data_IF_525632323033
#
_entry.id   IF_525632323033
#
_cell.length_a   1.000
_cell.length_b   1.000
_cell.length_c   1.000
_cell.angle_alpha   90.00
_cell.angle_beta   90.00
_cell.angle_gamma   90.00
#
_symmetry.space_group_name_H-M   'P 1'
#
loop_
_entity.id
_entity.type
_entity.pdbx_description
1 polymer ?
#
# COMPACT_ATOMS: atom_id res chain seq x y z
N UNK A 1 12.42 -9.64 -5.82
CA UNK A 1 12.35 -9.85 -4.53
C UNK A 1 11.23 -9.97 -3.87
N UNK A 2 10.10 -9.40 -4.42
CA UNK A 2 8.80 -10.10 -3.34
C UNK A 2 8.22 -11.73 -3.88
N UNK A 3 8.88 -12.10 -4.73
CA UNK A 3 8.54 -13.56 -5.55
C UNK A 3 9.66 -14.27 -4.36
N UNK A 4 10.86 -14.09 -4.53
CA UNK A 4 11.80 -14.68 -3.31
C UNK A 4 11.82 -15.14 -2.20
N UNK A 5 11.05 -14.08 -1.48
CA UNK A 5 10.69 -14.05 0.01
C UNK A 5 8.97 -14.37 -0.07
N UNK A 6 8.48 -14.45 -0.45
CA UNK A 6 7.38 -15.26 -0.95
C UNK A 6 7.08 -16.80 -0.43
N UNK A 7 8.39 -17.10 -0.83
CA UNK A 7 8.73 -18.90 -0.89
C UNK A 7 9.23 -18.80 1.05
N UNK A 8 9.21 -17.95 1.95
CA UNK A 8 9.48 -17.81 2.90
C UNK A 8 8.57 -17.30 3.76
N UNK A 9 7.08 -17.56 3.22
CA UNK A 9 6.00 -16.94 3.78
C UNK A 9 5.73 -15.02 4.25
N UNK A 10 7.20 -14.26 3.81
CA UNK A 10 7.05 -12.95 3.72
C UNK A 10 6.60 -12.68 2.60
N UNK A 11 5.22 -11.98 3.01
CA UNK A 11 4.71 -10.83 2.19
C UNK A 11 5.86 -9.12 2.21
N UNK A 12 5.77 -9.04 0.71
CA UNK A 12 6.18 -7.59 0.21
C UNK A 12 5.02 -6.95 -0.61
N UNK A 13 4.39 -5.76 -0.31
CA UNK A 13 3.52 -4.35 -1.11
C UNK A 13 4.16 -3.71 -1.20
N UNK A 14 3.86 -2.37 -2.09
CA UNK A 14 4.41 -1.84 -2.09
C UNK A 14 3.26 -0.18 -2.00
N UNK A 15 3.00 0.44 -1.30
CA UNK A 15 1.94 1.87 -1.15
C UNK A 15 3.22 3.11 -1.83
N UNK A 16 2.40 3.16 -2.88
CA UNK A 16 3.04 4.15 -3.34
C UNK A 16 1.83 5.80 -3.74
N UNK A 17 2.25 6.55 -3.00
CA UNK A 17 1.10 8.18 -2.67
C UNK A 17 2.18 9.40 -3.33
N UNK A 18 1.63 9.38 -4.32
CA UNK A 18 1.81 10.73 -5.55
C UNK A 18 1.80 11.87 -4.35
N UNK A 19 2.77 12.42 -4.49
CA UNK A 19 2.82 13.82 -4.20
C UNK A 19 3.37 13.85 -2.72
N UNK A 20 2.45 14.30 -2.07
CA UNK A 20 2.52 14.29 -0.03
C UNK A 20 0.71 13.44 0.61
N UNK A 21 1.25 13.20 1.67
CA UNK A 21 -0.16 13.05 2.55
C UNK A 21 -0.98 14.25 2.58
N UNK A 22 -2.31 14.14 2.82
CA UNK A 22 -3.03 15.22 3.17
C UNK A 22 -4.47 15.10 3.98
N UNK A 23 -4.66 15.66 4.80
CA UNK A 23 -5.11 15.39 5.71
C UNK A 23 -6.48 15.92 5.30
N UNK A 24 -7.78 15.11 5.01
CA UNK A 24 -9.08 15.35 4.65
C UNK A 24 -9.15 15.14 3.42
N UNK A 25 -8.11 15.15 2.53
CA UNK A 25 -7.98 14.12 1.11
C UNK A 25 -8.74 13.07 1.14
N UNK A 26 -9.84 12.21 -0.12
CA UNK A 26 -10.07 11.46 -0.09
C UNK A 26 -9.44 10.09 -0.56
N UNK A 27 -8.39 10.63 -0.81
CA UNK A 27 -7.25 9.35 -1.50
C UNK A 27 -6.17 9.26 -0.65
N UNK A 28 -5.62 11.07 -0.11
CA UNK A 28 -4.41 10.87 0.51
C UNK A 28 -4.41 10.86 2.13
N UNK A 29 -5.65 11.06 2.53
CA UNK A 29 -6.06 11.26 4.04
C UNK A 29 -5.42 9.59 4.62
N UNK A 30 -4.58 10.21 6.02
CA UNK A 30 -4.04 9.07 6.52
C UNK A 30 -4.77 8.11 7.27
N UNK A 31 -6.31 8.26 7.14
CA UNK A 31 -7.07 7.03 7.99
C UNK A 31 -7.49 6.23 6.72
N UNK A 32 -7.48 7.11 5.19
CA UNK A 32 -7.43 5.84 4.29
C UNK A 32 -6.54 5.13 3.95
N UNK A 33 -5.23 6.18 4.11
CA UNK A 33 -3.96 5.38 3.93
C UNK A 33 -3.56 3.94 4.83
N UNK A 34 -4.18 4.39 5.76
CA UNK A 34 -3.77 3.09 6.93
C UNK A 34 -4.82 1.91 6.50
N UNK A 35 -6.02 2.33 6.10
CA UNK A 35 -7.08 1.27 5.68
C UNK A 35 -6.44 0.39 4.60
N UNK A 36 -5.82 1.22 3.57
CA UNK A 36 -5.04 0.29 2.66
C UNK A 36 -4.00 -0.49 2.90
N UNK A 37 -2.68 0.20 3.98
CA UNK A 37 -1.99 -0.72 4.43
C UNK A 37 -2.83 -1.90 5.07
N UNK A 38 -3.54 -2.08 5.71
CA UNK A 38 -4.18 -3.00 6.36
C UNK A 38 -4.61 -3.98 5.54
N UNK A 39 -5.23 -3.47 4.45
CA UNK A 39 -5.91 -4.14 3.08
C UNK A 39 -4.42 -5.05 2.66
N UNK A 40 -3.07 -4.63 2.10
CA UNK A 40 -2.41 -5.03 1.76
C UNK A 40 -1.80 -6.12 2.70
N UNK A 41 -1.80 -5.82 3.82
CA UNK A 41 -1.40 -6.66 4.88
C UNK A 41 -2.18 -8.00 5.24
N UNK A 42 -3.52 -7.91 4.72
CA UNK A 42 -4.43 -8.76 5.04
C UNK A 42 -4.55 -9.64 3.76
N UNK A 43 -4.59 -8.94 2.74
CA UNK A 43 -4.78 -9.90 1.63
C UNK A 43 -3.81 -10.38 0.76
N UNK A 44 -2.77 -9.79 1.09
CA UNK A 44 -1.20 -10.51 0.68
C UNK A 44 -1.16 -10.74 -0.63
N UNK A 45 -1.78 -10.32 -1.29
CA UNK A 45 -2.11 -10.55 -2.72
C UNK A 45 -1.52 -9.55 -3.88
N UNK A 46 -1.20 -8.44 -3.72
CA UNK A 46 -1.22 -6.71 -4.08
C UNK A 46 0.64 -6.81 -4.31
N UNK A 47 1.53 -7.03 -4.79
CA UNK A 47 2.44 -6.24 -4.70
C UNK A 47 2.52 -4.93 -5.06
N UNK A 48 2.03 -4.22 -5.43
CA UNK A 48 1.97 -2.81 -5.61
C UNK A 48 0.34 -2.04 -5.78
N UNK A 49 0.62 -1.28 -5.00
CA UNK A 49 -0.85 0.06 -5.10
C UNK A 49 -0.18 1.41 -5.02
N UNK A 50 -0.80 1.56 -6.13
CA UNK A 50 -0.72 3.78 -6.10
C UNK A 50 -1.52 4.63 -6.04
N UNK A 51 -1.46 5.30 -5.36
CA UNK A 51 -2.41 6.59 -4.92
C UNK A 51 -2.28 7.66 -5.62
N UNK A 52 -3.19 8.46 -5.99
CA UNK A 52 -3.21 9.24 -7.49
C UNK A 52 -1.75 9.53 -8.05
N UNK A 53 -1.79 9.62 -9.25
CA UNK A 53 -0.51 9.58 -10.12
C UNK A 53 0.46 10.96 -10.19
N UNK A 54 -0.42 12.10 -9.41
CA UNK A 54 -0.27 13.74 -9.28
C UNK A 54 0.43 13.75 -8.21
#
# INVERSE_FOLDING_TARGET
>A
LNEVLGEEGIQVSQLIIGGRIVEGDDEKDPDVLAELLWSLHTGRDKFRHQVSAD
#
